data_IF_631412239307
#
_entry.id   IF_631412239307
#
_cell.length_a   1.000
_cell.length_b   1.000
_cell.length_c   1.000
_cell.angle_alpha   90.00
_cell.angle_beta   90.00
_cell.angle_gamma   90.00
#
_symmetry.space_group_name_H-M   'P 1'
#
loop_
_entity.id
_entity.type
_entity.pdbx_description
1 polymer ?
#
# COMPACT_ATOMS: atom_id res chain seq x y z
N UNK A 1 -16.73 -6.14 8.66
CA UNK A 1 -15.09 -5.88 8.75
C UNK A 1 -14.25 -6.51 8.41
N UNK A 2 -13.34 -5.89 7.72
CA UNK A 2 -12.06 -6.10 7.10
C UNK A 2 -10.77 -6.40 8.35
N UNK A 3 -10.23 -7.18 8.88
CA UNK A 3 -9.14 -7.42 10.14
C UNK A 3 -7.60 -7.66 8.64
N UNK A 4 -6.43 -6.22 8.75
CA UNK A 4 -6.04 -6.49 7.90
C UNK A 4 -4.79 -6.67 8.54
N UNK A 5 -4.72 -6.75 9.90
CA UNK A 5 -3.39 -7.88 10.64
C UNK A 5 -2.88 -8.99 10.02
N UNK A 6 -2.08 -9.00 9.85
CA UNK A 6 -0.93 -10.13 9.22
C UNK A 6 -1.40 -10.50 7.64
N UNK A 7 -2.22 -9.53 6.82
CA UNK A 7 -2.29 -9.75 5.48
C UNK A 7 -0.78 -9.59 4.75
N UNK A 8 -1.03 -10.28 3.99
CA UNK A 8 0.23 -10.07 2.78
C UNK A 8 -0.49 -9.47 1.30
N UNK A 9 0.00 -8.05 0.61
CA UNK A 9 -0.08 -8.08 -0.71
C UNK A 9 0.79 -7.88 -1.50
N UNK A 10 1.08 -7.75 -2.40
CA UNK A 10 2.04 -7.88 -3.28
C UNK A 10 1.05 -6.48 -4.41
N UNK A 11 1.67 -6.12 -5.00
CA UNK A 11 1.45 -5.17 -6.37
C UNK A 11 1.03 -5.68 -8.04
N UNK A 12 0.13 -5.62 -8.30
CA UNK A 12 -0.75 -6.38 -9.53
C UNK A 12 -1.36 -4.80 -10.57
N UNK A 13 -1.44 -3.91 -10.15
CA UNK A 13 -1.16 -2.72 -11.20
C UNK A 13 -0.67 -1.74 -11.35
N UNK A 14 -0.18 -0.80 -11.62
CA UNK A 14 0.30 0.30 -11.05
C UNK A 14 0.32 1.40 -12.31
N UNK A 15 -0.03 2.76 -11.94
CA UNK A 15 0.18 3.84 -13.15
C UNK A 15 1.24 4.47 -13.39
N UNK A 16 2.30 4.80 -14.40
CA UNK A 16 3.45 4.74 -15.07
C UNK A 16 4.18 5.57 -13.72
N UNK A 17 3.91 6.52 -12.87
CA UNK A 17 4.98 7.23 -12.16
C UNK A 17 4.68 6.45 -10.69
N UNK A 18 4.32 5.29 -10.86
CA UNK A 18 4.52 4.03 -9.70
C UNK A 18 5.11 3.66 -9.45
N UNK A 19 6.04 3.40 -8.43
CA UNK A 19 7.00 2.06 -7.73
C UNK A 19 6.83 1.42 -7.60
N UNK A 20 5.84 1.17 -7.00
CA UNK A 20 5.50 -0.73 -6.82
C UNK A 20 4.82 -1.48 -7.92
N UNK A 21 5.68 -2.36 -7.56
CA UNK A 21 5.51 -3.50 -8.56
C UNK A 21 5.25 -4.78 -8.49
N UNK A 22 4.84 -5.80 -9.42
CA UNK A 22 4.74 -7.64 -8.86
C UNK A 22 5.64 -7.84 -8.39
N UNK A 23 6.86 -7.17 -7.66
CA UNK A 23 7.54 -7.95 -7.16
C UNK A 23 7.77 -7.18 -5.51
N UNK A 24 6.81 -5.92 -5.52
CA UNK A 24 7.07 -5.14 -3.96
C UNK A 24 5.49 -6.08 -3.51
N UNK A 25 5.89 -6.24 -2.07
CA UNK A 25 5.61 -7.06 -1.03
C UNK A 25 5.42 -6.13 0.03
N UNK A 26 3.62 -6.12 0.65
CA UNK A 26 3.58 -5.12 1.81
C UNK A 26 2.77 -6.67 3.32
N UNK A 27 3.69 -6.04 4.00
CA UNK A 27 3.23 -6.90 5.22
C UNK A 27 2.28 -5.77 5.99
N UNK A 28 1.40 -6.28 6.30
CA UNK A 28 0.33 -5.04 7.04
C UNK A 28 -0.02 -5.59 8.51
N UNK A 29 -0.30 -4.72 9.58
CA UNK A 29 -0.55 -4.73 11.02
C UNK A 29 -1.58 -4.11 11.48
N UNK A 30 -2.39 -4.30 12.33
CA UNK A 30 -3.74 -3.39 12.36
C UNK A 30 -3.71 -3.82 13.89
N UNK A 31 -3.94 -2.52 14.73
CA UNK A 31 -4.39 -2.56 16.42
C UNK A 31 -5.19 -1.26 16.18
N UNK A 32 -6.84 -1.86 16.74
CA UNK A 32 -7.80 -1.11 16.90
C UNK A 32 -8.05 -0.63 15.13
N UNK A 33 -8.00 0.87 15.09
CA UNK A 33 -7.95 1.87 14.14
C UNK A 33 -6.93 2.08 13.49
N UNK A 34 -5.69 1.51 13.86
CA UNK A 34 -3.91 2.04 13.82
C UNK A 34 -3.33 0.60 13.01
N UNK A 35 -3.52 1.37 11.33
CA UNK A 35 -2.90 0.48 10.07
C UNK A 35 -1.50 0.76 10.39
N UNK A 36 -0.42 -0.09 10.48
CA UNK A 36 1.47 -0.34 10.17
C UNK A 36 1.48 -1.04 8.95
N UNK A 37 2.32 -0.76 8.46
CA UNK A 37 3.02 -1.95 7.57
C UNK A 37 4.73 -2.03 6.72
N UNK A 38 5.00 -2.75 6.21
CA UNK A 38 6.14 -2.60 5.55
C UNK A 38 6.18 -2.93 4.17
N UNK A 39 6.89 -2.49 3.04
CA UNK A 39 7.24 -2.72 2.06
C UNK A 39 8.49 -2.87 1.39
N UNK A 40 8.74 -4.02 0.61
CA UNK A 40 9.39 -3.80 -0.53
C UNK A 40 9.65 -4.89 -1.34
N UNK A 41 10.66 -4.57 -2.22
CA UNK A 41 10.43 -5.64 -3.62
C UNK A 41 10.84 -4.29 -5.02
N UNK A 42 10.94 -4.96 -6.05
CA UNK A 42 11.11 -4.08 -6.97
C UNK A 42 11.89 -3.36 -6.87
N UNK A 43 11.28 -2.15 -7.61
CA UNK A 43 11.96 -0.63 -7.46
C UNK A 43 12.14 0.09 -5.93
N UNK A 44 11.40 -0.89 -4.82
CA UNK A 44 11.84 -0.54 -3.43
C UNK A 44 12.88 -0.91 -2.92
N UNK A 45 13.83 -0.60 -1.85
CA UNK A 45 14.62 -1.15 -1.38
C UNK A 45 13.61 -1.31 0.17
N UNK A 46 13.39 -0.41 0.75
CA UNK A 46 12.62 -0.01 2.24
C UNK A 46 11.50 1.07 2.31
N UNK A 47 10.18 0.40 2.69
CA UNK A 47 9.48 1.28 2.95
C UNK A 47 8.46 1.18 3.89
N UNK A 48 7.59 1.90 4.60
CA UNK A 48 7.17 1.99 5.69
C UNK A 48 5.90 2.76 5.65
N UNK A 49 4.70 2.37 6.34
CA UNK A 49 3.40 3.28 6.17
C UNK A 49 2.53 2.96 7.33
N UNK A 50 1.62 4.46 7.82
CA UNK A 50 1.08 4.37 8.90
C UNK A 50 -0.05 5.33 8.74
N UNK A 51 -0.99 4.86 8.94
CA UNK A 51 -2.80 5.08 9.21
C UNK A 51 -3.58 4.83 10.04
N UNK A 52 -4.84 4.37 9.64
CA UNK A 52 -6.20 4.24 9.66
C UNK A 52 -7.24 3.19 9.04
N UNK A 53 -8.13 2.66 9.70
CA UNK A 53 -9.09 2.16 9.62
C UNK A 53 -10.15 3.27 9.78
N UNK A 54 -11.23 3.33 8.59
CA UNK A 54 -12.36 3.44 8.66
C UNK A 54 -13.59 2.61 8.71
N UNK A 55 -14.46 3.24 9.23
CA UNK A 55 -15.18 1.98 9.57
C UNK A 55 -16.04 1.20 7.92
N UNK A 56 -16.19 2.24 6.91
CA UNK A 56 -16.00 1.53 6.09
C UNK A 56 -15.02 0.64 4.92
N UNK A 57 -13.61 0.24 6.12
CA UNK A 57 -13.18 -0.54 5.35
C UNK A 57 -11.63 0.19 4.74
N UNK A 58 -12.05 1.12 4.41
CA UNK A 58 -10.93 2.04 4.13
C UNK A 58 -9.64 2.51 4.58
N UNK A 59 -8.91 2.42 3.93
CA UNK A 59 -7.32 2.63 4.50
C UNK A 59 -7.19 4.28 4.53
N UNK A 60 -6.87 5.08 4.92
CA UNK A 60 -5.75 6.38 4.53
C UNK A 60 -4.87 6.05 5.11
N UNK A 61 -3.19 6.24 4.71
CA UNK A 61 -2.43 6.37 5.12
C UNK A 61 -0.98 7.00 4.89
N UNK A 62 0.00 7.58 5.41
CA UNK A 62 1.16 7.90 4.73
C UNK A 62 2.25 7.10 4.66
N UNK A 63 2.65 7.42 3.85
CA UNK A 63 4.17 6.13 3.12
C UNK A 63 5.51 6.45 3.08
N UNK A 64 6.36 6.23 3.45
CA UNK A 64 8.02 6.62 2.71
C UNK A 64 8.31 5.48 2.46
N UNK A 65 9.31 5.39 1.29
CA UNK A 65 10.35 4.71 1.21
C UNK A 65 11.60 5.21 0.46
N UNK A 66 12.34 4.12 0.57
CA UNK A 66 14.09 4.46 -0.30
C UNK A 66 13.82 3.39 -1.87
N UNK A 67 13.90 4.52 -3.05
CA UNK A 67 14.09 3.59 -3.82
C UNK A 67 15.22 3.05 -4.53
N UNK A 68 15.11 1.85 -5.56
CA UNK A 68 16.54 1.68 -6.05
C UNK A 68 17.44 2.42 -6.05
N UNK A 69 17.02 3.60 -6.59
CA UNK A 69 18.06 4.74 -6.88
C UNK A 69 18.85 5.87 -5.38
N UNK A 70 18.37 5.54 -4.11
CA UNK A 70 18.94 5.83 -2.97
C UNK A 70 18.26 7.00 -2.50
N UNK A 71 16.99 7.21 -3.35
CA UNK A 71 16.45 8.39 -3.44
C UNK A 71 14.95 8.23 -2.04
N UNK A 72 14.51 9.25 -1.01
CA UNK A 72 13.53 8.79 -0.27
C UNK A 72 12.32 9.45 -1.08
N UNK A 73 11.47 8.67 -1.14
CA UNK A 73 9.97 9.41 -1.31
C UNK A 73 9.12 9.31 -0.31
N UNK A 74 8.14 9.74 -0.26
CA UNK A 74 6.85 9.90 0.34
C UNK A 74 5.37 10.36 -0.15
N UNK A 75 4.47 9.52 0.72
CA UNK A 75 3.63 9.81 -0.10
C UNK A 75 2.06 9.87 0.99
N UNK A 76 0.89 9.84 -0.11
CA UNK A 76 -0.46 9.68 1.29
C UNK A 76 -1.22 9.33 0.22
N UNK A 77 -1.72 7.87 0.67
CA UNK A 77 -2.69 7.06 -0.01
C UNK A 77 -3.72 6.84 0.18
N UNK A 78 -5.22 6.84 -0.15
CA UNK A 78 -6.45 6.37 0.13
C UNK A 78 -6.94 4.66 -0.61
N UNK A 79 -6.81 3.82 -0.08
CA UNK A 79 -7.29 2.21 -0.13
C UNK A 79 -8.95 1.90 0.09
N UNK A 80 -9.03 1.36 -0.93
CA UNK A 80 -10.66 1.02 -1.03
C UNK A 80 -10.72 -0.54 -1.12
N UNK A 81 -11.49 -1.21 -0.50
CA UNK A 81 -11.07 -2.58 -0.70
C UNK A 81 -12.15 -3.09 -1.24
N UNK A 82 -12.11 -4.46 -1.86
CA UNK A 82 -12.86 -5.80 -2.53
C UNK A 82 -12.76 -6.55 -2.03
N UNK A 83 -13.21 -7.36 -1.45
CA UNK A 83 -13.73 -8.42 -1.17
C UNK A 83 -13.71 -9.38 -2.31
N UNK A 84 -13.12 -10.37 -2.60
CA UNK A 84 -12.86 -11.37 -3.45
C UNK A 84 -13.59 -12.71 -3.10
N UNK A 85 -14.36 -13.38 -4.18
CA UNK A 85 -15.13 -15.01 -3.80
C UNK A 85 -14.05 -15.70 -2.77
N UNK A 86 -12.84 -15.43 -2.72
CA UNK A 86 -12.18 -16.68 -2.01
C UNK A 86 -11.74 -16.03 -0.41
N UNK A 87 -12.22 -14.66 -0.42
CA UNK A 87 -11.76 -14.49 0.86
C UNK A 87 -10.46 -13.54 0.90
N UNK A 88 -10.00 -13.07 -0.05
CA UNK A 88 -8.52 -12.31 -0.54
C UNK A 88 -9.39 -11.17 -0.63
N UNK A 89 -8.47 -9.96 -0.12
CA UNK A 89 -8.31 -8.32 -0.37
C UNK A 89 -8.01 -8.23 -1.51
N UNK A 90 -8.55 -7.75 -2.37
CA UNK A 90 -7.73 -6.58 -2.96
C UNK A 90 -8.58 -5.20 -3.07
N UNK A 91 -7.02 -4.12 -2.79
CA UNK A 91 -7.23 -2.77 -2.65
C UNK A 91 -6.94 -2.36 -3.66
N UNK A 92 -7.77 -1.18 -3.69
CA UNK A 92 -7.70 0.00 -5.16
C UNK A 92 -7.09 1.26 -4.44
N UNK A 93 -5.58 1.55 -4.89
CA UNK A 93 -5.28 2.61 -4.53
C UNK A 93 -4.88 3.97 -5.28
N UNK A 94 -5.12 4.91 -4.23
CA UNK A 94 -5.10 6.36 -5.32
C UNK A 94 -4.36 7.01 -4.40
N UNK A 95 -3.04 7.39 -4.74
CA UNK A 95 -1.60 8.34 -4.07
C UNK A 95 -1.37 9.28 -4.37
N UNK A 96 -1.04 10.03 -4.03
CA UNK A 96 -0.34 11.34 -4.05
C UNK A 96 1.01 11.36 -3.31
N UNK A 97 2.01 11.87 -4.12
CA UNK A 97 3.06 12.46 -3.40
C UNK A 97 3.34 13.53 -2.64
N UNK A 98 3.90 13.83 -1.74
CA UNK A 98 3.94 15.08 -1.39
C UNK A 98 5.25 15.85 -1.16
N UNK A 99 6.06 15.44 -1.71
CA UNK A 99 7.54 16.09 -2.41
C UNK A 99 7.19 16.46 -3.66
N UNK A 100 8.59 17.11 -4.21
CA UNK A 100 8.62 17.35 -5.71
C UNK A 100 7.29 17.53 -6.23
N UNK A 101 7.53 17.47 -7.55
CA UNK A 101 6.19 17.91 -8.25
C UNK A 101 4.82 17.60 -7.40
N UNK A 102 4.46 16.63 -6.62
CA UNK A 102 3.21 16.05 -6.14
C UNK A 102 2.32 15.40 -7.13
N UNK A 103 3.40 14.24 -8.05
CA UNK A 103 2.48 13.44 -8.78
C UNK A 103 1.29 12.47 -8.25
N UNK A 104 0.56 12.44 -8.81
CA UNK A 104 -0.72 11.26 -8.53
C UNK A 104 -0.42 10.56 -8.90
N UNK A 105 -1.47 8.96 -8.82
CA UNK A 105 -1.24 7.76 -9.56
C UNK A 105 -1.99 6.73 -8.85
N UNK A 106 -2.35 5.73 -9.01
CA UNK A 106 -3.57 4.86 -8.77
C UNK A 106 -2.38 3.24 -9.09
N UNK A 107 -2.85 1.99 -8.04
CA UNK A 107 -2.26 1.13 -8.10
C UNK A 107 -3.59 0.41 -7.44
N UNK A 108 -2.90 -0.82 -7.66
CA UNK A 108 -4.18 -1.89 -6.99
C UNK A 108 -2.73 -3.05 -6.42
N UNK A 109 -3.15 -3.44 -5.30
CA UNK A 109 -2.58 -4.84 -4.36
C UNK A 109 -3.40 -5.39 -4.47
N UNK A 110 -3.14 -6.90 -3.60
CA UNK A 110 -3.67 -8.08 -3.51
C UNK A 110 -3.32 -9.13 -3.16
N UNK A 111 -4.26 -9.11 -1.97
CA UNK A 111 -3.76 -10.23 -1.00
C UNK A 111 -3.25 -11.56 -1.71
N UNK A 112 -1.99 -12.31 -0.92
CA UNK A 112 -1.22 -13.74 -1.24
C UNK A 112 -1.49 -14.36 -0.05
N UNK A 113 -1.78 -15.52 -0.63
CA UNK A 113 -1.78 -16.81 0.72
C UNK A 113 -0.09 -16.04 1.52
N UNK A 114 -0.06 -16.25 2.95
CA UNK A 114 1.16 -16.38 3.79
C UNK A 114 1.36 -17.62 3.99
#
# INVERSE_FOLDING_TARGET
LINYDGRIFIGVHVSEDGEVSGETVFHYKQDGIILSGTYAGGGIISGVLVGTVKKDDTLHFRYHHVNAGGKLESGECVSSPQLGEDGRVRLHEEWQMMDGQKSKGSSVVEEIES
#
